data_IF_582022136372
#
_entry.id   IF_582022136372
#
_cell.length_a   1.000
_cell.length_b   1.000
_cell.length_c   1.000
_cell.angle_alpha   90.00
_cell.angle_beta   90.00
_cell.angle_gamma   90.00
#
_symmetry.space_group_name_H-M   'P 1'
#
loop_
_entity.id
_entity.type
_entity.pdbx_description
1 polymer ?
#
# COMPACT_ATOMS: atom_id res chain seq x y z
N UNK A 1 1.14 5.88 5.26
CA UNK A 1 0.95 4.47 4.36
C UNK A 1 1.82 4.01 5.90
N UNK A 2 1.63 2.69 6.42
CA UNK A 2 2.49 1.97 7.78
C UNK A 2 3.78 2.16 7.56
N UNK A 3 4.78 2.05 8.35
CA UNK A 3 6.22 2.18 8.16
C UNK A 3 6.87 1.07 8.61
N UNK A 4 5.77 -0.13 9.55
CA UNK A 4 6.75 -1.32 9.75
C UNK A 4 5.38 -2.21 9.89
N UNK A 5 5.89 -3.36 9.85
CA UNK A 5 5.01 -4.58 10.07
C UNK A 5 3.98 -4.44 11.06
N UNK A 6 2.61 -4.42 10.89
CA UNK A 6 1.62 -4.19 11.87
C UNK A 6 1.63 -5.18 13.10
N UNK A 7 1.34 -4.36 14.20
CA UNK A 7 1.28 -5.54 15.74
C UNK A 7 0.29 -6.83 14.91
N UNK A 8 0.43 -7.88 15.33
CA UNK A 8 -0.06 -8.28 14.98
C UNK A 8 -0.25 -9.58 14.25
N UNK A 9 0.36 -9.17 12.89
CA UNK A 9 0.76 -10.22 11.62
C UNK A 9 1.36 -11.66 12.08
N UNK A 10 0.47 -12.43 11.32
CA UNK A 10 1.26 -13.95 11.82
C UNK A 10 2.36 -14.32 11.01
N UNK A 11 3.15 -15.39 11.37
CA UNK A 11 4.56 -15.68 10.70
C UNK A 11 4.05 -16.51 8.77
N UNK A 12 2.89 -16.65 8.65
CA UNK A 12 1.83 -16.90 7.38
C UNK A 12 1.87 -15.74 6.75
N UNK A 13 1.44 -14.49 7.63
CA UNK A 13 1.13 -13.14 6.49
C UNK A 13 2.79 -12.46 6.48
N UNK A 14 3.41 -12.62 7.61
CA UNK A 14 5.27 -12.07 7.01
C UNK A 14 5.72 -12.86 5.66
N UNK A 15 5.20 -14.75 5.79
CA UNK A 15 6.20 -15.32 4.58
C UNK A 15 5.04 -15.02 2.96
N UNK A 16 3.70 -14.82 3.11
CA UNK A 16 3.08 -14.58 2.01
C UNK A 16 3.42 -13.07 1.28
N UNK A 17 3.81 -12.26 2.41
CA UNK A 17 4.25 -10.91 2.11
C UNK A 17 5.75 -10.70 1.40
N UNK A 18 6.80 -11.68 2.04
CA UNK A 18 7.90 -11.86 1.31
C UNK A 18 7.59 -12.50 0.55
N UNK A 19 7.10 -13.77 -0.01
CA UNK A 19 6.62 -14.22 -1.22
C UNK A 19 6.55 -13.31 -2.24
N UNK A 20 5.40 -12.63 -2.07
CA UNK A 20 4.84 -11.52 -3.16
C UNK A 20 6.06 -10.78 -3.38
N UNK A 21 6.62 -10.04 -2.46
CA UNK A 21 7.68 -9.27 -2.87
C UNK A 21 8.50 -10.05 -3.88
N UNK A 22 9.25 -11.06 -3.51
CA UNK A 22 10.09 -11.56 -4.40
C UNK A 22 9.46 -11.98 -5.53
N UNK A 23 8.50 -12.42 -5.50
CA UNK A 23 8.08 -12.44 -6.95
C UNK A 23 7.93 -11.43 -8.25
N UNK A 24 7.26 -10.08 -7.20
CA UNK A 24 7.06 -9.06 -7.89
C UNK A 24 8.07 -8.45 -8.42
N UNK A 25 9.38 -8.26 -7.52
CA UNK A 25 10.52 -8.30 -8.52
C UNK A 25 10.95 -8.97 -9.06
N UNK A 26 11.23 -10.32 -8.93
CA UNK A 26 11.39 -11.43 -10.59
C UNK A 26 10.97 -10.72 -11.67
N UNK A 27 9.47 -10.43 -11.78
CA UNK A 27 8.77 -9.95 -12.88
C UNK A 27 8.65 -8.80 -12.98
N UNK A 28 9.57 -7.75 -12.52
CA UNK A 28 9.04 -6.58 -12.93
C UNK A 28 10.49 -6.07 -13.43
N UNK A 29 11.96 -6.98 -13.30
CA UNK A 29 13.21 -6.42 -13.42
C UNK A 29 13.67 -5.87 -12.15
N UNK A 30 13.41 -6.00 -10.90
CA UNK A 30 13.78 -5.21 -9.61
C UNK A 30 14.67 -6.30 -8.79
N UNK A 31 16.06 -6.29 -9.57
CA UNK A 31 16.96 -7.32 -9.40
C UNK A 31 18.49 -6.92 -10.17
N UNK A 32 19.39 -8.04 -9.19
CA UNK A 32 21.16 -7.67 -8.92
C UNK A 32 21.50 -8.92 -9.45
N UNK A 33 22.92 -8.71 -10.43
CA UNK A 33 23.93 -9.84 -10.21
C UNK A 33 24.05 -10.31 -8.63
N UNK A 34 23.81 -11.27 -7.83
CA UNK A 34 24.88 -11.59 -6.60
C UNK A 34 25.71 -11.28 -6.47
N UNK A 35 26.51 -10.74 -5.25
CA UNK A 35 27.80 -10.99 -5.22
C UNK A 35 28.64 -12.07 -5.21
N UNK A 36 29.96 -12.33 -5.25
CA UNK A 36 30.51 -13.67 -4.73
C UNK A 36 30.42 -14.04 -3.58
N UNK A 37 30.58 -13.19 -2.51
CA UNK A 37 30.43 -13.55 -1.53
C UNK A 37 28.61 -14.49 -0.58
N UNK A 38 27.78 -14.18 -1.85
CA UNK A 38 26.47 -14.91 -2.00
C UNK A 38 26.65 -16.18 -2.76
N UNK A 39 26.86 -15.90 -4.57
CA UNK A 39 27.06 -16.85 -5.08
C UNK A 39 28.91 -17.01 -5.60
N UNK A 40 29.22 -17.70 -5.07
CA UNK A 40 30.64 -17.89 -5.73
C UNK A 40 30.69 -17.91 -7.34
N UNK A 41 31.68 -17.64 -7.81
CA UNK A 41 31.88 -17.46 -8.94
C UNK A 41 31.75 -19.05 -9.80
N UNK A 42 32.54 -19.86 -9.16
CA UNK A 42 32.57 -21.94 -9.48
C UNK A 42 30.86 -21.75 -9.75
N UNK A 43 30.47 -20.95 -9.03
CA UNK A 43 28.57 -21.83 -9.39
C UNK A 43 27.96 -20.95 -10.65
N UNK A 44 27.93 -20.24 -10.82
CA UNK A 44 27.53 -19.25 -11.63
C UNK A 44 28.78 -18.70 -12.81
N UNK A 45 29.70 -19.76 -13.07
CA UNK A 45 30.61 -18.80 -14.19
C UNK A 45 30.15 -18.50 -15.44
N UNK A 46 28.96 -18.48 -15.55
CA UNK A 46 28.56 -17.67 -16.77
C UNK A 46 27.79 -16.45 -16.74
N UNK A 47 27.69 -16.07 -15.25
CA UNK A 47 26.77 -15.16 -14.79
C UNK A 47 25.71 -14.53 -15.35
N UNK A 48 24.73 -15.99 -15.26
CA UNK A 48 23.41 -15.89 -15.89
C UNK A 48 22.20 -15.88 -14.12
N UNK A 49 22.93 -16.12 -13.68
CA UNK A 49 22.02 -15.44 -12.10
C UNK A 49 21.82 -14.17 -11.74
N UNK A 50 20.68 -14.30 -11.39
CA UNK A 50 20.05 -12.96 -10.70
C UNK A 50 19.51 -13.16 -9.83
N UNK A 51 19.64 -12.12 -8.77
CA UNK A 51 18.76 -11.83 -7.25
C UNK A 51 17.38 -11.20 -7.25
N UNK A 52 17.04 -10.73 -6.50
CA UNK A 52 16.17 -9.36 -6.04
C UNK A 52 17.12 -8.49 -5.43
N UNK A 53 17.01 -7.34 -5.72
CA UNK A 53 17.51 -6.12 -5.02
C UNK A 53 17.18 -5.89 -3.91
N UNK A 54 18.17 -5.80 -2.47
CA UNK A 54 17.49 -5.21 -1.38
C UNK A 54 16.84 -4.17 -0.94
N UNK A 55 15.49 -4.42 -0.77
CA UNK A 55 14.24 -3.46 -0.45
C UNK A 55 13.93 -3.10 1.41
N UNK A 56 13.45 -2.26 1.41
CA UNK A 56 12.60 -1.85 2.86
C UNK A 56 11.26 -2.98 2.27
N UNK A 57 10.15 -3.41 2.57
CA UNK A 57 8.89 -4.04 2.61
C UNK A 57 7.81 -2.49 2.62
N UNK A 58 8.09 -1.66 3.32
CA UNK A 58 6.96 -0.27 3.32
C UNK A 58 8.19 0.87 3.58
N UNK A 59 7.69 1.95 3.01
CA UNK A 59 8.09 3.42 2.04
C UNK A 59 8.53 4.06 3.94
N UNK A 60 9.39 4.68 4.18
CA UNK A 60 10.09 5.31 4.76
C UNK A 60 9.64 6.18 4.81
N UNK A 61 9.39 7.03 5.61
CA UNK A 61 8.70 8.61 6.65
C UNK A 61 9.83 9.40 5.99
N UNK A 62 9.27 10.23 5.17
CA UNK A 62 10.12 11.97 5.34
C UNK A 62 9.40 13.09 4.87
N UNK A 63 10.12 14.39 5.81
CA UNK A 63 9.12 15.56 5.80
C UNK A 63 8.76 15.90 4.46
N UNK A 64 7.61 16.25 4.09
CA UNK A 64 7.36 17.04 3.28
C UNK A 64 7.49 18.20 2.41
N UNK A 65 8.08 18.96 3.67
CA UNK A 65 8.70 20.24 3.26
C UNK A 65 10.04 20.25 2.24
N UNK A 66 10.55 18.87 2.85
CA UNK A 66 12.10 18.90 2.58
C UNK A 66 12.35 18.18 1.17
N UNK A 67 11.28 17.80 0.75
CA UNK A 67 11.21 17.49 -1.31
C UNK A 67 10.83 18.09 -1.77
N UNK A 68 11.26 19.83 -1.35
CA UNK A 68 10.90 20.80 -2.81
C UNK A 68 11.94 21.69 -2.76
N UNK A 69 12.89 21.42 -2.22
CA UNK A 69 14.28 21.66 -2.87
C UNK A 69 14.99 22.03 -4.05
N UNK A 70 14.68 22.78 -4.94
CA UNK A 70 15.03 23.04 -6.18
C UNK A 70 16.93 23.54 -6.41
N UNK A 71 17.45 22.40 -6.12
CA UNK A 71 19.15 22.67 -6.30
C UNK A 71 18.93 23.62 -7.67
N UNK A 72 19.53 24.89 -7.60
CA UNK A 72 20.34 25.66 -8.75
C UNK A 72 21.51 25.73 -9.06
N UNK A 73 22.25 24.58 -10.06
CA UNK A 73 23.40 24.47 -10.32
C UNK A 73 24.05 25.85 -10.57
N UNK A 74 25.27 26.23 -10.14
CA UNK A 74 25.90 27.51 -9.86
C UNK A 74 27.50 26.53 -10.66
N UNK A 75 27.98 27.47 -11.58
CA UNK A 75 29.41 27.60 -12.00
C UNK A 75 30.30 27.55 -10.64
N UNK A 76 31.31 26.61 -10.37
CA UNK A 76 31.84 26.11 -8.83
C UNK A 76 33.31 26.65 -9.72
N UNK A 77 33.99 27.15 -9.06
CA UNK A 77 35.54 27.59 -8.62
C UNK A 77 36.02 26.47 -7.66
N UNK A 78 37.07 25.89 -8.26
CA UNK A 78 38.01 25.61 -7.50
C UNK A 78 39.51 25.44 -7.28
N UNK A 79 39.62 24.96 -5.92
CA UNK A 79 41.21 24.64 -5.10
C UNK A 79 41.09 23.63 -4.65
N UNK A 80 42.47 22.84 -4.99
CA UNK A 80 42.44 21.61 -4.36
C UNK A 80 43.78 20.98 -4.25
N UNK A 81 44.22 20.29 -2.74
CA UNK A 81 44.98 19.91 -2.46
C UNK A 81 45.27 18.24 -3.64
N UNK A 82 45.86 17.73 -3.96
CA UNK A 82 46.03 17.16 -5.60
C UNK A 82 46.13 15.82 -4.97
N UNK A 83 45.64 14.73 -4.89
CA UNK A 83 46.50 12.95 -4.74
C UNK A 83 46.33 12.74 -5.82
N UNK A 84 47.33 11.75 -6.22
CA UNK A 84 48.14 10.74 -7.79
C UNK A 84 47.02 11.14 -8.46
N UNK A 85 45.63 10.16 -8.16
CA UNK A 85 44.09 10.10 -9.07
C UNK A 85 43.80 11.49 -9.58
N UNK A 86 43.28 12.05 -8.75
CA UNK A 86 43.13 13.87 -9.02
C UNK A 86 43.86 14.37 -9.87
N UNK A 87 45.51 14.14 -9.97
CA UNK A 87 46.31 14.81 -10.90
C UNK A 87 46.24 13.71 -12.21
N UNK A 88 46.09 13.00 -11.95
CA UNK A 88 46.24 11.85 -13.36
C UNK A 88 44.37 12.60 -14.49
N UNK A 89 43.78 13.14 -13.52
CA UNK A 89 42.41 13.40 -14.14
C UNK A 89 42.80 14.46 -14.89
N UNK A 90 43.51 15.98 -13.99
CA UNK A 90 43.90 17.22 -14.28
C UNK A 90 44.89 16.88 -15.68
N UNK A 91 45.79 15.91 -15.52
CA UNK A 91 46.28 15.43 -16.74
C UNK A 91 45.34 15.09 -17.97
N UNK A 92 44.43 14.97 -18.28
CA UNK A 92 43.45 14.78 -19.11
C UNK A 92 43.12 15.87 -19.78
N UNK A 93 42.62 16.59 -18.70
CA UNK A 93 42.07 17.46 -18.77
C UNK A 93 42.71 18.92 -19.50
N UNK A 94 44.03 18.73 -19.38
CA UNK A 94 45.38 20.04 -19.82
C UNK A 94 45.92 19.19 -20.87
N UNK A 95 45.65 17.99 -21.53
CA UNK A 95 45.95 17.49 -22.56
C UNK A 95 44.81 17.43 -23.77
N UNK A 96 43.57 17.66 -23.35
CA UNK A 96 42.22 17.82 -23.99
C UNK A 96 42.67 19.50 -24.58
N UNK A 97 42.34 20.26 -23.59
CA UNK A 97 43.05 21.71 -23.90
C UNK A 97 43.94 22.25 -24.70
N UNK A 98 44.70 21.39 -24.86
CA UNK A 98 46.13 21.80 -25.47
C UNK A 98 45.69 21.52 -27.44
N UNK A 99 44.64 20.28 -27.45
CA UNK A 99 44.00 20.44 -28.72
C UNK A 99 42.89 21.23 -29.13
N UNK A 100 42.38 21.74 -27.72
CA UNK A 100 41.28 22.61 -27.64
C UNK A 100 39.92 21.65 -27.86
N UNK A 101 38.76 21.99 -26.67
CA UNK A 101 37.66 21.51 -26.96
C UNK A 101 36.54 21.50 -28.28
N UNK A 102 36.48 20.28 -28.71
CA UNK A 102 35.79 19.87 -29.86
C UNK A 102 34.19 20.07 -29.13
N UNK A 103 33.92 19.62 -28.39
CA UNK A 103 32.84 19.50 -27.65
C UNK A 103 32.00 21.11 -26.90
N UNK A 104 31.39 22.02 -27.31
CA UNK A 104 31.01 23.00 -26.10
C UNK A 104 29.76 22.71 -25.32
N UNK A 105 29.40 21.31 -25.74
CA UNK A 105 27.85 21.02 -24.91
C UNK A 105 28.36 20.04 -23.71
N UNK A 106 27.59 20.67 -22.85
CA UNK A 106 28.26 19.53 -21.58
C UNK A 106 26.98 18.80 -20.89
N UNK A 107 26.76 17.42 -20.61
CA UNK A 107 25.45 16.90 -19.55
C UNK A 107 25.88 16.34 -18.44
N UNK A 108 25.10 17.31 -17.79
CA UNK A 108 25.31 16.26 -15.96
C UNK A 108 24.45 15.43 -15.84
N UNK A 109 24.15 14.39 -15.03
CA UNK A 109 23.40 13.32 -14.71
C UNK A 109 23.61 13.48 -12.78
N UNK A 110 23.53 14.60 -12.67
CA UNK A 110 23.63 14.49 -10.95
C UNK A 110 22.90 14.33 -10.32
N UNK A 111 23.19 13.75 -8.90
CA UNK A 111 22.68 12.99 -7.58
C UNK A 111 22.95 14.12 -6.14
N UNK A 112 22.13 14.67 -5.78
CA UNK A 112 22.05 15.29 -4.34
C UNK A 112 21.45 14.71 -3.46
N UNK A 113 22.03 14.07 -2.35
CA UNK A 113 22.13 13.43 -1.40
C UNK A 113 21.75 13.94 0.26
N UNK A 114 20.79 13.33 0.81
CA UNK A 114 20.18 14.04 1.92
C UNK A 114 19.69 13.45 2.80
N UNK A 115 20.18 13.74 4.42
CA UNK A 115 19.52 13.08 5.46
C UNK A 115 19.10 14.20 6.03
N UNK A 116 17.61 13.52 6.99
CA UNK A 116 16.93 13.91 8.24
C UNK A 116 17.95 14.07 9.25
N UNK A 117 17.45 15.69 9.59
CA UNK A 117 17.65 16.30 11.21
C UNK A 117 17.04 16.48 11.84
N UNK A 118 17.00 15.80 13.42
CA UNK A 118 16.21 16.49 14.18
C UNK A 118 16.69 17.61 15.14
N UNK A 119 16.38 19.09 15.19
CA UNK A 119 17.27 19.73 16.42
C UNK A 119 15.92 20.35 16.93
N UNK A 120 16.39 21.29 17.87
CA UNK A 120 15.57 22.33 18.84
C UNK A 120 14.48 22.98 17.99
N UNK A 121 14.76 23.50 16.64
CA UNK A 121 14.25 24.13 15.48
C UNK A 121 13.25 23.02 14.70
N UNK A 122 13.63 21.76 14.94
CA UNK A 122 12.52 20.53 14.42
C UNK A 122 13.04 20.16 13.36
N UNK A 123 12.27 19.14 12.76
CA UNK A 123 13.05 18.60 11.26
C UNK A 123 13.54 18.95 10.42
N UNK A 124 14.60 18.85 9.94
CA UNK A 124 15.42 19.41 8.57
C UNK A 124 16.41 18.69 7.60
N UNK A 125 16.30 19.13 6.54
CA UNK A 125 17.64 17.75 5.43
C UNK A 125 18.52 18.41 5.59
N UNK A 126 19.84 17.82 5.50
CA UNK A 126 21.12 18.17 5.27
C UNK A 126 21.65 17.66 4.29
N UNK A 127 22.14 18.28 3.17
CA UNK A 127 22.90 17.54 2.44
C UNK A 127 23.90 17.12 2.58
N UNK A 128 24.21 15.55 2.45
CA UNK A 128 25.30 14.78 2.55
C UNK A 128 26.70 14.64 1.50
N UNK A 129 26.02 14.45 0.45
CA UNK A 129 26.99 14.61 -0.53
C UNK A 129 26.43 15.22 -1.70
N UNK A 130 26.56 15.42 -2.74
CA UNK A 130 26.73 15.76 -4.34
C UNK A 130 27.15 15.12 -5.31
N UNK A 131 26.56 14.35 -6.20
CA UNK A 131 27.45 13.31 -7.42
C UNK A 131 27.20 13.70 -8.27
N UNK A 132 28.20 13.61 -8.95
CA UNK A 132 28.62 14.56 -10.21
C UNK A 132 28.89 13.71 -11.44
N UNK A 133 29.41 11.97 -11.31
CA UNK A 133 29.17 11.08 -12.15
C UNK A 133 28.94 10.03 -11.40
N UNK A 134 28.18 8.92 -12.71
CA UNK A 134 27.83 7.64 -12.47
C UNK A 134 26.77 7.34 -11.41
N UNK A 135 25.92 8.42 -11.12
CA UNK A 135 24.53 8.39 -9.90
C UNK A 135 23.98 7.26 -10.66
N UNK A 136 24.07 6.06 -9.94
CA UNK A 136 23.20 4.91 -10.02
C UNK A 136 22.17 5.08 -9.44
N UNK A 137 21.28 4.29 -9.89
CA UNK A 137 19.96 3.68 -9.32
C UNK A 137 18.76 4.42 -9.54
N UNK A 138 18.73 4.88 -10.35
CA UNK A 138 17.53 5.97 -10.85
C UNK A 138 16.21 5.45 -12.11
N UNK A 139 17.06 3.65 -12.32
CA UNK A 139 15.76 3.22 -12.91
C UNK A 139 15.45 1.80 -11.75
N UNK A 140 16.20 1.64 -11.02
CA UNK A 140 15.89 0.42 -9.83
C UNK A 140 15.04 1.90 -8.69
N UNK A 141 14.64 2.44 -7.89
CA UNK A 141 14.30 3.62 -7.21
C UNK A 141 12.77 3.23 -7.56
N UNK A 142 12.40 3.86 -9.04
CA UNK A 142 11.01 3.63 -9.71
C UNK A 142 10.64 2.29 -9.10
N UNK A 143 11.29 1.21 -9.33
CA UNK A 143 10.58 -0.06 -9.36
C UNK A 143 10.41 -0.18 -7.71
N UNK A 144 11.19 -0.16 -7.06
CA UNK A 144 10.92 0.10 -5.97
C UNK A 144 10.01 1.22 -5.53
N UNK A 145 9.40 2.13 -5.52
CA UNK A 145 8.29 2.65 -5.84
C UNK A 145 7.01 2.37 -6.20
N UNK A 146 7.06 1.74 -6.96
CA UNK A 146 6.38 0.34 -7.62
C UNK A 146 5.70 -0.89 -6.92
N UNK A 147 6.58 -1.36 -6.68
CA UNK A 147 6.46 -2.16 -5.15
C UNK A 147 5.81 -2.12 -4.27
N UNK A 148 6.51 -0.93 -3.51
CA UNK A 148 5.31 -0.36 -2.09
C UNK A 148 4.19 0.41 -2.64
N UNK A 149 3.74 0.50 -3.67
CA UNK A 149 2.52 0.81 -4.49
C UNK A 149 1.47 -0.33 -4.07
N UNK A 150 2.40 -1.51 -5.21
CA UNK A 150 1.66 -2.69 -4.88
C UNK A 150 1.12 -3.31 -3.62
N UNK A 151 2.50 -3.40 -2.93
CA UNK A 151 2.05 -3.82 -1.34
C UNK A 151 0.78 -2.87 -0.55
N UNK A 152 1.11 -1.47 -1.00
CA UNK A 152 0.15 -1.22 0.05
C UNK A 152 -1.01 -1.08 -0.90
N UNK A 153 -1.08 -1.33 -2.38
CA UNK A 153 -2.87 -1.84 -2.60
C UNK A 153 -2.94 -3.39 -1.85
N UNK A 154 -3.84 -3.20 -1.07
CA UNK A 154 -3.68 -4.32 -0.12
C UNK A 154 -5.21 -3.95 -1.21
N UNK A 155 -6.23 -5.32 -0.94
CA UNK A 155 -7.25 -5.69 -1.62
C UNK A 155 -8.52 -4.34 -1.18
N UNK A 156 -7.92 -3.87 -0.31
CA UNK A 156 -8.81 -2.71 -0.16
C UNK A 156 -8.95 -1.23 -1.32
N UNK A 157 -7.90 -1.46 -2.22
CA UNK A 157 -7.54 -0.06 -3.25
C UNK A 157 -8.23 -1.05 -4.42
N UNK A 158 -8.30 -2.15 -4.61
CA UNK A 158 -9.40 -2.62 -5.34
C UNK A 158 -11.31 -2.76 -4.97
N UNK A 159 -11.65 -2.90 -3.68
CA UNK A 159 -12.63 -3.28 -3.09
C UNK A 159 -12.93 -1.38 -3.35
N UNK A 160 -12.09 -0.86 -3.13
CA UNK A 160 -12.78 0.71 -3.26
C UNK A 160 -12.77 1.11 -4.56
N UNK A 161 -11.98 0.79 -5.33
CA UNK A 161 -12.70 1.26 -6.87
C UNK A 161 -13.48 0.50 -7.35
N UNK A 162 -14.33 -0.57 -6.49
CA UNK A 162 -15.29 -0.85 -6.97
C UNK A 162 -16.48 -0.47 -6.34
N UNK A 163 -16.27 0.17 -5.20
CA UNK A 163 -17.67 0.85 -4.69
C UNK A 163 -17.70 2.28 -4.90
N UNK A 164 -16.41 2.87 -5.56
CA UNK A 164 -16.51 3.97 -6.28
C UNK A 164 -17.45 3.92 -7.40
N UNK A 165 -16.93 2.89 -8.18
CA UNK A 165 -17.37 2.73 -9.61
C UNK A 165 -19.09 2.61 -9.22
N UNK A 166 -19.68 1.60 -8.40
CA UNK A 166 -20.83 1.81 -7.71
C UNK A 166 -21.76 3.03 -7.91
N UNK A 167 -20.65 3.97 -7.19
CA UNK A 167 -21.13 5.10 -6.24
C UNK A 167 -21.38 6.14 -7.81
N UNK A 168 -20.65 6.03 -8.27
CA UNK A 168 -20.29 6.62 -9.81
C UNK A 168 -21.86 6.38 -11.10
N UNK A 169 -21.75 5.21 -10.70
CA UNK A 169 -22.83 4.78 -11.83
C UNK A 169 -24.03 5.10 -11.33
N UNK A 170 -24.53 5.10 -9.83
CA UNK A 170 -25.87 5.77 -9.59
C UNK A 170 -26.02 7.15 -9.60
N UNK A 171 -24.52 7.77 -9.39
CA UNK A 171 -24.46 9.34 -9.42
C UNK A 171 -25.24 9.77 -11.13
N UNK A 172 -24.10 8.79 -11.97
CA UNK A 172 -24.91 9.25 -13.66
C UNK A 172 -26.46 8.70 -13.52
N UNK A 173 -26.85 7.58 -13.08
CA UNK A 173 -27.96 7.56 -12.97
C UNK A 173 -29.05 8.53 -12.46
N UNK A 174 -28.59 8.95 -11.16
CA UNK A 174 -30.03 9.99 -10.82
C UNK A 174 -29.55 11.38 -10.89
N UNK A 175 -28.39 11.48 -12.28
CA UNK A 175 -28.55 12.80 -12.89
C UNK A 175 -29.60 13.13 -13.87
N UNK A 176 -30.26 12.01 -14.65
CA UNK A 176 -31.57 12.20 -15.49
C UNK A 176 -32.39 12.12 -14.41
N UNK A 177 -32.92 12.05 -13.39
CA UNK A 177 -34.23 11.87 -12.97
C UNK A 177 -34.34 12.35 -11.90
N UNK A 178 -33.73 14.06 -11.44
CA UNK A 178 -34.33 14.53 -10.15
C UNK A 178 -34.95 16.08 -10.61
N UNK A 179 -35.49 16.96 -10.14
CA UNK A 179 -36.06 18.21 -9.73
C UNK A 179 -34.93 18.66 -8.98
N UNK A 180 -34.78 19.61 -8.72
CA UNK A 180 -33.84 20.87 -8.12
C UNK A 180 -33.94 20.20 -6.38
N UNK A 181 -32.72 20.92 -5.79
CA UNK A 181 -31.47 20.73 -6.04
C UNK A 181 -31.47 19.39 -5.37
N UNK A 182 -30.18 18.61 -6.03
CA UNK A 182 -29.97 17.23 -5.73
C UNK A 182 -29.31 17.91 -4.56
N UNK A 183 -29.48 16.47 -3.12
CA UNK A 183 -28.74 16.19 -1.83
C UNK A 183 -27.59 15.74 -2.46
N UNK A 184 -26.14 16.39 -1.53
CA UNK A 184 -24.84 15.53 -1.41
C UNK A 184 -25.44 14.32 -1.89
N UNK A 185 -24.56 13.54 -2.14
CA UNK A 185 -24.39 11.92 -2.14
C UNK A 185 -23.60 11.48 -1.49
N UNK A 186 -23.47 10.61 -0.76
CA UNK A 186 -22.72 9.31 0.06
C UNK A 186 -22.52 8.40 -0.09
N UNK A 187 -21.45 7.53 0.41
CA UNK A 187 -21.51 5.80 0.51
C UNK A 187 -21.78 6.15 2.16
N UNK A 188 -22.36 5.05 2.21
CA UNK A 188 -22.57 4.50 4.01
C UNK A 188 -22.06 3.14 4.30
N UNK A 189 -20.96 2.69 5.13
CA UNK A 189 -20.58 2.06 5.48
C UNK A 189 -21.33 1.53 7.31
N UNK A 190 -22.40 0.78 7.15
CA UNK A 190 -22.90 -0.10 8.03
C UNK A 190 -22.35 -1.25 8.70
N UNK A 191 -22.26 -1.34 10.09
CA UNK A 191 -20.92 -1.72 11.25
C UNK A 191 -21.70 -1.70 11.77
N UNK A 192 -20.81 -2.95 12.88
CA UNK A 192 -21.29 -3.41 14.09
C UNK A 192 -21.42 -2.35 15.07
N UNK A 193 -22.04 -2.47 16.29
CA UNK A 193 -22.00 -1.77 17.38
C UNK A 193 -20.58 -2.05 18.10
N UNK A 194 -19.58 -1.33 18.27
CA UNK A 194 -18.44 -1.56 19.50
C UNK A 194 -17.39 -2.40 18.18
N UNK A 195 -17.60 -2.31 16.95
CA UNK A 195 -16.54 -2.90 15.71
C UNK A 195 -15.22 -2.80 16.59
N UNK A 196 -14.81 -4.23 16.74
CA UNK A 196 -13.32 -3.96 17.06
C UNK A 196 -12.04 -4.15 16.26
N UNK A 197 -12.70 -4.55 14.47
CA UNK A 197 -11.66 -4.28 13.65
C UNK A 197 -11.90 -3.26 12.55
N UNK A 198 -12.12 -2.49 13.47
CA UNK A 198 -12.57 -1.20 12.36
C UNK A 198 -11.42 -0.49 11.56
N UNK A 199 -10.14 -0.61 12.09
CA UNK A 199 -9.21 -0.70 11.64
C UNK A 199 -8.82 -0.85 10.08
N UNK A 200 -9.25 -2.65 10.08
CA UNK A 200 -9.39 -2.92 8.83
C UNK A 200 -10.33 -2.29 7.75
N UNK A 201 -11.71 -1.72 7.86
CA UNK A 201 -12.79 -0.96 7.67
C UNK A 201 -12.33 0.43 6.73
N UNK A 202 -11.53 0.94 8.22
CA UNK A 202 -10.99 2.66 7.82
C UNK A 202 -9.75 2.59 6.78
N UNK A 203 -9.06 1.73 6.28
CA UNK A 203 -8.61 1.41 5.50
C UNK A 203 -9.31 1.32 4.05
N UNK A 204 -10.44 0.72 3.86
CA UNK A 204 -10.90 1.14 2.74
C UNK A 204 -11.80 2.28 2.64
N UNK A 205 -12.63 2.81 3.91
CA UNK A 205 -13.12 4.38 3.77
C UNK A 205 -11.90 5.46 3.34
N UNK A 206 -10.91 5.14 3.79
CA UNK A 206 -10.21 6.07 3.06
C UNK A 206 -9.42 6.37 1.83
N UNK A 207 -9.32 5.11 1.22
CA UNK A 207 -9.52 4.74 -0.11
C UNK A 207 -10.40 4.94 -1.03
N UNK A 208 -11.70 4.75 -0.17
CA UNK A 208 -12.78 5.85 -1.38
C UNK A 208 -13.32 6.92 -1.22
N UNK A 209 -12.77 7.29 0.13
CA UNK A 209 -12.67 9.09 0.09
C UNK A 209 -11.82 9.70 -0.66
N UNK A 210 -10.78 9.18 -0.63
CA UNK A 210 -9.57 9.61 -1.71
C UNK A 210 -9.82 9.92 -3.41
N UNK A 211 -10.71 9.07 -3.80
CA UNK A 211 -11.06 8.59 -4.97
C UNK A 211 -11.43 9.88 -6.03
N UNK A 212 -11.27 10.45 -6.77
CA UNK A 212 -11.43 11.67 -7.93
C UNK A 212 -12.62 11.26 -8.92
N UNK A 213 -13.79 12.20 -8.54
CA UNK A 213 -13.91 13.62 -7.49
C UNK A 213 -14.21 12.75 -6.08
N UNK A 214 -14.04 13.48 -5.27
CA UNK A 214 -13.94 13.13 -3.49
C UNK A 214 -15.52 12.34 -3.16
N UNK A 215 -15.34 11.28 -2.48
CA UNK A 215 -16.91 10.43 -2.23
C UNK A 215 -17.07 11.23 -1.12
N UNK A 216 -17.93 11.40 -0.72
CA UNK A 216 -17.99 11.88 1.05
C UNK A 216 -18.51 10.07 1.46
N UNK A 217 -17.81 10.07 2.11
CA UNK A 217 -17.80 8.43 3.06
C UNK A 217 -18.70 8.33 4.71
N UNK A 218 -19.33 7.65 4.95
CA UNK A 218 -19.50 7.56 6.44
C UNK A 218 -20.11 6.05 7.41
N UNK A 219 -19.47 6.08 8.37
CA UNK A 219 -19.62 5.13 9.40
C UNK A 219 -20.83 5.17 9.79
N UNK A 220 -21.93 4.02 9.97
CA UNK A 220 -23.06 4.25 11.02
C UNK A 220 -23.40 2.86 11.35
N UNK A 221 -23.22 2.46 13.08
CA UNK A 221 -23.61 1.46 13.66
C UNK A 221 -24.84 0.95 13.15
N UNK A 222 -24.95 -0.73 12.59
CA UNK A 222 -26.38 -1.29 12.61
C UNK A 222 -27.21 -0.66 13.78
N UNK A 223 -27.41 -0.56 14.59
CA UNK A 223 -28.55 -0.22 16.01
C UNK A 223 -28.77 1.10 15.57
N UNK A 224 -28.05 2.18 14.99
CA UNK A 224 -28.24 3.68 14.96
C UNK A 224 -29.03 3.75 12.86
N UNK A 225 -29.03 2.73 12.34
CA UNK A 225 -29.60 2.88 10.81
C UNK A 225 -31.18 4.07 10.72
N UNK A 226 -32.25 3.39 11.76
CA UNK A 226 -33.72 3.84 11.74
C UNK A 226 -33.35 4.91 12.95
N UNK A 227 -32.79 5.61 13.30
CA UNK A 227 -32.50 7.16 13.75
C UNK A 227 -31.77 7.78 13.04
N UNK A 228 -31.06 7.60 12.12
CA UNK A 228 -30.21 8.62 11.27
C UNK A 228 -30.34 7.95 9.78
N UNK A 229 -31.13 7.38 9.75
CA UNK A 229 -31.78 6.87 8.32
C UNK A 229 -33.28 7.16 7.84
N UNK A 230 -33.98 7.52 6.82
CA UNK A 230 -35.12 7.48 6.42
C UNK A 230 -35.27 7.09 4.99
N UNK A 231 -36.41 6.51 4.34
CA UNK A 231 -36.25 6.62 2.73
C UNK A 231 -37.37 7.97 2.64
N UNK A 232 -36.85 8.70 1.35
CA UNK A 232 -37.47 9.87 1.08
C UNK A 232 -39.36 9.78 0.20
N UNK A 233 -39.79 10.06 0.67
CA UNK A 233 -41.31 10.23 -0.23
C UNK A 233 -41.42 10.37 -1.38
N UNK A 234 -40.71 9.55 -2.57
CA UNK A 234 -40.96 9.89 -4.01
C UNK A 234 -40.71 8.48 -4.33
N UNK A 235 -40.93 8.28 -5.76
CA UNK A 235 -40.79 7.13 -7.05
C UNK A 235 -39.36 6.44 -7.04
N UNK A 236 -38.17 7.24 -6.26
CA UNK A 236 -36.97 6.90 -6.25
C UNK A 236 -36.81 6.25 -5.00
N UNK A 237 -37.45 6.50 -3.62
CA UNK A 237 -37.06 5.93 -2.27
C UNK A 237 -35.98 6.24 -2.19
N UNK A 238 -35.31 7.31 -2.11
CA UNK A 238 -33.75 7.34 -1.98
C UNK A 238 -33.40 7.31 -0.25
N UNK A 239 -32.62 6.97 -0.27
CA UNK A 239 -32.33 6.61 1.28
C UNK A 239 -31.94 8.20 1.31
N UNK A 240 -31.95 8.90 2.64
CA UNK A 240 -31.59 10.22 3.14
C UNK A 240 -30.92 9.96 4.48
N UNK A 241 -29.52 9.88 4.60
CA UNK A 241 -28.98 10.15 5.68
C UNK A 241 -28.44 11.51 6.58
N UNK A 242 -28.46 11.53 8.15
CA UNK A 242 -28.77 13.15 8.77
C UNK A 242 -27.54 12.36 9.67
N UNK A 243 -26.19 12.81 9.30
CA UNK A 243 -25.39 12.47 10.79
C UNK A 243 -25.29 13.31 11.72
N UNK A 244 -25.37 12.99 13.01
CA UNK A 244 -25.93 13.31 13.96
C UNK A 244 -24.95 14.31 14.27
N UNK A 245 -23.45 14.73 13.74
CA UNK A 245 -22.24 15.51 14.58
C UNK A 245 -22.10 16.70 13.73
N UNK A 246 -23.37 16.76 12.98
CA UNK A 246 -22.90 17.91 11.70
C UNK A 246 -23.15 19.28 12.12
N UNK A 247 -22.08 20.24 12.00
CA UNK A 247 -21.98 21.44 12.33
C UNK A 247 -23.63 22.49 11.48
N UNK A 248 -23.86 22.05 10.56
CA UNK A 248 -24.74 22.72 9.64
C UNK A 248 -26.29 21.76 10.36
N UNK A 249 -27.27 22.42 10.91
CA UNK A 249 -28.46 21.72 11.10
C UNK A 249 -29.19 21.58 10.09
N UNK A 250 -29.29 19.98 10.29
CA UNK A 250 -30.80 18.87 9.07
C UNK A 250 -29.10 19.34 7.22
N UNK A 251 -28.13 19.10 7.87
CA UNK A 251 -27.11 18.40 6.25
C UNK A 251 -27.89 16.78 6.17
N UNK A 252 -28.58 16.84 5.11
CA UNK A 252 -28.44 15.49 4.99
C UNK A 252 -28.04 15.38 3.24
N UNK A 253 -27.76 13.84 3.27
CA UNK A 253 -27.09 13.24 2.30
C UNK A 253 -28.16 12.12 1.78
N UNK A 254 -28.02 12.00 0.32
CA UNK A 254 -28.82 11.00 -0.02
C UNK A 254 -27.15 9.90 -0.30
N UNK A 255 -27.56 8.61 0.13
CA UNK A 255 -27.15 7.16 0.04
C UNK A 255 -27.12 6.36 -1.00
N UNK A 256 -25.96 6.89 -2.25
CA UNK A 256 -26.09 6.38 -3.13
C UNK A 256 -25.46 4.37 -3.08
N UNK A 257 -24.84 4.02 -1.84
CA UNK A 257 -24.13 3.51 -1.65
C UNK A 257 -24.07 3.15 -0.42
N UNK A 258 -24.71 1.51 -0.05
CA UNK A 258 -24.46 1.40 1.67
C UNK A 258 -23.29 -0.16 1.28
N UNK A 259 -22.10 -0.07 1.88
CA UNK A 259 -21.72 -1.18 2.91
C UNK A 259 -21.66 -1.90 3.44
N UNK A 260 -22.33 -3.01 3.77
CA UNK A 260 -22.56 -4.09 4.97
C UNK A 260 -20.82 -4.22 5.47
N UNK A 261 -20.93 -4.15 6.70
CA UNK A 261 -19.73 -5.08 7.63
C UNK A 261 -20.67 -5.22 8.73
N UNK A 262 -21.78 -5.31 8.96
CA UNK A 262 -22.34 -5.78 10.03
C UNK A 262 -23.95 -6.79 9.06
N UNK A 263 -24.73 -7.34 10.11
CA UNK A 263 -25.96 -7.62 9.42
C UNK A 263 -25.56 -8.75 9.11
N UNK A 264 -24.84 -9.80 8.60
CA UNK A 264 -24.39 -10.95 8.60
C UNK A 264 -24.91 -12.29 9.49
N UNK A 265 -24.84 -11.78 11.07
CA UNK A 265 -24.95 -12.73 12.39
C UNK A 265 -26.26 -12.26 13.24
N UNK A 266 -26.82 -13.22 13.96
CA UNK A 266 -27.74 -12.95 14.32
C UNK A 266 -27.99 -12.01 15.60
N UNK A 267 -26.99 -11.75 15.65
CA UNK A 267 -26.12 -10.83 17.16
C UNK A 267 -26.76 -9.31 16.59
N UNK A 268 -26.28 -9.03 15.72
CA UNK A 268 -26.87 -7.78 15.18
C UNK A 268 -28.35 -7.58 14.53
N UNK A 269 -29.22 -8.56 14.88
CA UNK A 269 -30.36 -8.62 14.76
C UNK A 269 -31.42 -8.77 16.25
N UNK A 270 -30.86 -7.42 17.20
CA UNK A 270 -31.46 -7.83 19.05
C UNK A 270 -32.63 -8.09 18.90
N UNK A 271 -34.09 -7.00 17.61
CA UNK A 271 -34.93 -6.78 18.16
C UNK A 271 -35.46 -6.76 16.46
N UNK A 272 -36.56 -6.94 16.31
CA UNK A 272 -37.27 -6.71 15.44
C UNK A 272 -36.94 -4.79 14.55
N UNK A 273 -36.83 -3.69 15.19
CA UNK A 273 -36.33 -2.31 14.98
C UNK A 273 -34.75 -3.00 13.97
N UNK A 274 -34.24 -3.92 14.34
CA UNK A 274 -33.25 -4.28 13.70
C UNK A 274 -33.01 -4.71 11.97
N UNK A 275 -34.59 -5.96 12.22
CA UNK A 275 -35.15 -6.21 10.93
C UNK A 275 -35.64 -5.15 10.27
N UNK A 276 -36.24 -4.45 10.81
CA UNK A 276 -37.00 -3.14 10.17
C UNK A 276 -35.87 -2.40 9.65
N UNK A 277 -34.74 -2.01 10.34
CA UNK A 277 -33.37 -0.93 9.82
C UNK A 277 -32.91 -1.44 8.04
N UNK A 278 -33.00 -3.33 8.53
CA UNK A 278 -32.32 -3.97 7.12
C UNK A 278 -33.52 -3.51 6.33
N UNK A 279 -34.70 -3.79 6.35
CA UNK A 279 -35.96 -3.50 5.39
C UNK A 279 -35.91 -2.49 4.81
N UNK A 280 -35.33 -1.33 5.52
CA UNK A 280 -35.67 0.08 5.32
C UNK A 280 -34.13 0.18 4.15
N UNK A 281 -33.00 0.15 4.44
CA UNK A 281 -32.17 -0.01 3.87
C UNK A 281 -32.47 -1.10 2.23
N UNK A 282 -33.17 -1.81 2.24
CA UNK A 282 -32.85 -2.85 1.22
C UNK A 282 -34.26 -2.11 0.24
N UNK A 283 -35.23 -1.51 0.48
CA UNK A 283 -35.92 -1.30 -0.22
C UNK A 283 -35.82 0.26 -0.46
N UNK A 284 -35.02 0.84 -0.50
CA UNK A 284 -34.17 2.16 -1.06
C UNK A 284 -33.61 1.97 -2.53
N UNK A 285 -33.14 3.26 -2.62
CA UNK A 285 -32.70 3.24 -4.27
C UNK A 285 -30.95 3.21 -4.05
N UNK A 286 -30.98 3.40 -2.79
CA UNK A 286 -29.48 2.91 -2.84
C UNK A 286 -28.93 1.19 -3.41
N UNK A 287 -27.20 1.46 -3.66
CA UNK A 287 -26.58 0.01 -4.26
C UNK A 287 -26.50 -0.59 -3.03
N UNK A 288 -26.94 -1.54 -3.28
CA UNK A 288 -26.97 -2.67 -1.26
C UNK A 288 -25.21 -3.64 -1.62
N UNK A 289 -24.35 -3.07 -1.12
CA UNK A 289 -23.07 -4.26 -0.93
C UNK A 289 -23.28 -5.42 -0.09
N UNK A 290 -23.40 -6.33 0.15
CA UNK A 290 -24.87 -6.78 -1.03
C UNK A 290 -25.91 -6.39 -0.78
N UNK A 291 -26.83 -6.48 -1.95
CA UNK A 291 -28.15 -6.93 -1.69
C UNK A 291 -29.09 -8.11 -0.78
N UNK A 292 -29.92 -8.18 0.18
CA UNK A 292 -30.16 -9.28 0.58
C UNK A 292 -30.69 -10.91 -0.17
N UNK A 293 -30.43 -10.61 -1.52
CA UNK A 293 -30.81 -11.92 -2.70
C UNK A 293 -28.89 -12.25 -2.69
N UNK A 294 -28.65 -11.29 -3.09
CA UNK A 294 -26.96 -12.07 -3.05
C UNK A 294 -26.39 -12.33 -1.84
N UNK A 295 -27.04 -12.06 -0.35
CA UNK A 295 -26.15 -12.86 0.69
C UNK A 295 -26.85 -13.78 1.14
N UNK A 296 -28.65 -13.95 0.74
CA UNK A 296 -28.88 -15.55 0.21
C UNK A 296 -27.98 -16.47 -0.45
N UNK A 297 -27.68 -15.69 -1.44
CA UNK A 297 -26.94 -16.95 -2.96
C UNK A 297 -25.29 -17.04 -2.23
N UNK A 298 -25.21 -16.32 -1.06
CA UNK A 298 -23.99 -16.66 -0.55
C UNK A 298 -23.89 -18.15 0.86
N UNK A 299 -25.23 -18.51 0.28
CA UNK A 299 -25.50 -19.64 2.08
C UNK A 299 -24.91 -20.74 1.45
N UNK A 300 -24.30 -21.61 2.42
CA UNK A 300 -23.96 -22.86 2.28
C UNK A 300 -25.01 -23.86 1.20
N UNK A 301 -26.04 -23.96 1.59
CA UNK A 301 -27.68 -24.17 1.11
C UNK A 301 -27.66 -24.22 -0.36
N UNK A 302 -27.39 -23.11 -0.75
CA UNK A 302 -27.28 -22.36 -2.18
C UNK A 302 -26.14 -23.13 -2.99
N UNK A 303 -25.04 -22.57 -2.41
CA UNK A 303 -23.72 -23.45 -2.50
C UNK A 303 -23.66 -24.85 -2.87
N UNK A 304 -24.63 -25.36 -2.22
CA UNK A 304 -24.60 -26.82 -2.37
C UNK A 304 -25.83 -27.48 -3.59
N UNK A 305 -26.46 -26.43 -3.81
CA UNK A 305 -27.73 -26.96 -4.74
C UNK A 305 -26.97 -26.39 -6.28
N UNK A 306 -25.99 -25.54 -6.12
CA UNK A 306 -25.08 -25.17 -7.23
C UNK A 306 -24.01 -25.97 -8.06
N UNK A 307 -23.37 -27.20 -6.67
CA UNK A 307 -22.76 -28.20 -6.83
C UNK A 307 -23.03 -28.92 -7.82
N UNK A 308 -24.16 -29.06 -8.43
CA UNK A 308 -24.73 -30.09 -9.21
C UNK A 308 -24.69 -29.54 -10.75
N UNK A 309 -24.35 -28.64 -10.82
CA UNK A 309 -24.00 -27.94 -12.16
C UNK A 309 -22.48 -28.24 -12.44
N UNK A 310 -22.55 -29.57 -13.68
CA UNK A 310 -21.98 -30.41 -14.23
C UNK A 310 -20.63 -28.75 -14.88
N UNK A 311 -20.29 -27.67 -15.05
CA UNK A 311 -19.64 -26.94 -15.37
C UNK A 311 -18.80 -26.33 -14.14
N UNK A 312 -19.12 -26.42 -12.87
CA UNK A 312 -18.26 -26.08 -12.13
C UNK A 312 -17.61 -26.98 -11.21
N UNK A 313 -17.78 -28.00 -11.55
CA UNK A 313 -17.08 -29.83 -10.66
C UNK A 313 -15.38 -29.39 -10.47
N UNK A 314 -14.80 -28.98 -11.76
CA UNK A 314 -13.24 -29.10 -11.85
C UNK A 314 -12.63 -28.03 -11.20
N UNK A 315 -13.33 -26.51 -10.37
CA UNK A 315 -12.86 -25.73 -9.44
C UNK A 315 -12.92 -25.85 -7.70
N UNK A 316 -13.96 -26.98 -7.09
CA UNK A 316 -14.43 -27.30 -6.31
C UNK A 316 -13.57 -28.32 -5.62
N UNK A 317 -13.07 -28.33 -3.91
CA UNK A 317 -12.55 -29.32 -3.27
C UNK A 317 -14.39 -29.69 -2.66
N UNK A 318 -14.29 -31.27 -2.93
CA UNK A 318 -15.65 -31.57 -2.28
C UNK A 318 -16.17 -31.24 -1.36
N UNK A 319 -17.12 -30.32 -0.75
CA UNK A 319 -18.03 -30.07 0.40
C UNK A 319 -18.86 -30.99 0.33
N UNK A 320 -18.71 -31.77 1.33
CA UNK A 320 -20.47 -32.37 2.20
C UNK A 320 -20.85 -31.85 3.29
N UNK A 321 -22.01 -31.52 3.22
CA UNK A 321 -23.35 -31.68 3.64
C UNK A 321 -22.76 -32.41 5.51
N UNK A 322 -23.10 -31.97 6.66
CA UNK A 322 -23.59 -32.82 8.07
C UNK A 322 -24.83 -33.16 8.37
N UNK A 323 -25.53 -33.14 7.31
CA UNK A 323 -27.26 -33.33 7.49
C UNK A 323 -27.42 -34.88 7.43
N UNK A 324 -28.70 -34.93 7.15
CA UNK A 324 -29.33 -36.39 7.27
C UNK A 324 -29.66 -37.00 5.71
N UNK A 325 -28.89 -36.18 4.96
CA UNK A 325 -29.18 -36.59 3.33
C UNK A 325 -27.86 -37.61 3.24
N UNK A 326 -27.98 -38.57 2.21
CA UNK A 326 -27.42 -39.79 2.28
C UNK A 326 -25.64 -39.28 2.01
N UNK A 327 -25.23 -38.16 1.20
CA UNK A 327 -24.23 -37.52 1.48
C UNK A 327 -23.92 -37.07 2.90
N UNK A 328 -24.63 -36.48 3.63
CA UNK A 328 -24.28 -35.72 5.00
C UNK A 328 -23.59 -37.30 5.81
N UNK A 329 -24.43 -38.32 5.86
CA UNK A 329 -24.39 -39.83 6.62
C UNK A 329 -22.85 -40.16 6.11
N UNK A 330 -22.50 -40.09 4.67
CA UNK A 330 -21.59 -40.28 4.34
C UNK A 330 -20.33 -39.03 4.59
N UNK A 331 -20.62 -38.20 4.89
CA UNK A 331 -19.53 -37.00 5.36
C UNK A 331 -19.15 -37.32 6.93
N UNK A 332 -19.85 -38.08 7.89
CA UNK A 332 -20.28 -38.00 8.77
C UNK A 332 -19.60 -39.47 8.97
N UNK A 333 -19.73 -40.35 8.25
CA UNK A 333 -18.83 -41.89 8.17
C UNK A 333 -17.42 -41.47 8.53
N UNK A 334 -17.06 -40.59 6.97
CA UNK A 334 -15.46 -39.85 6.82
C UNK A 334 -14.85 -39.01 8.24
N UNK A 335 -16.16 -38.48 8.96
CA UNK A 335 -15.36 -37.25 9.41
C UNK A 335 -15.03 -38.64 10.86
N UNK A 336 -15.46 -39.42 11.05
CA UNK A 336 -15.55 -40.17 12.33
C UNK A 336 -14.32 -41.63 12.42
N UNK A 337 -13.82 -41.56 11.19
CA UNK A 337 -12.97 -42.41 10.78
C UNK A 337 -11.41 -42.47 10.93
N UNK A 338 -10.82 -42.77 11.66
CA UNK A 338 -9.59 -41.92 11.75
C UNK A 338 -8.61 -41.76 10.88
N UNK A 339 -8.59 -42.90 9.98
CA UNK A 339 -7.63 -42.81 8.62
C UNK A 339 -8.28 -41.81 7.82
N UNK A 340 -9.61 -41.92 7.45
CA UNK A 340 -10.38 -40.74 6.31
C UNK A 340 -10.39 -39.32 6.70
N UNK A 341 -10.85 -39.17 8.48
CA UNK A 341 -11.02 -38.40 8.57
C UNK A 341 -9.99 -36.74 8.57
N UNK A 342 -8.31 -37.16 8.27
CA UNK A 342 -7.02 -36.79 7.86
C UNK A 342 -7.14 -36.33 6.78
N UNK A 343 -7.87 -36.17 5.52
CA UNK A 343 -7.84 -35.77 4.20
C UNK A 343 -9.02 -34.13 4.49
N UNK A 344 -9.82 -34.87 5.50
CA UNK A 344 -10.70 -33.57 6.03
C UNK A 344 -10.61 -32.47 6.61
N UNK A 345 -10.94 -31.54 6.74
CA UNK A 345 -10.98 -30.17 7.70
C UNK A 345 -12.52 -29.93 8.41
N UNK A 346 -13.13 -30.45 9.54
CA UNK A 346 -14.15 -29.71 10.06
C UNK A 346 -13.74 -28.15 10.43
N UNK A 347 -14.87 -27.37 10.14
CA UNK A 347 -14.95 -26.35 10.12
C UNK A 347 -16.00 -26.21 10.84
N UNK A 348 -15.92 -25.67 12.50
CA UNK A 348 -17.13 -24.41 13.23
C UNK A 348 -17.46 -23.74 12.58
N UNK A 349 -18.60 -22.88 12.50
CA UNK A 349 -19.09 -21.67 12.15
C UNK A 349 -18.68 -20.41 12.54
N UNK A 350 -17.61 -20.24 13.21
CA UNK A 350 -16.69 -19.15 14.02
C UNK A 350 -15.56 -19.42 14.71
N UNK A 351 -14.42 -18.75 14.72
CA UNK A 351 -12.85 -18.72 14.77
C UNK A 351 -12.25 -17.76 15.51
N UNK A 352 -11.38 -17.55 16.32
CA UNK A 352 -10.73 -16.65 17.36
C UNK A 352 -9.03 -16.68 17.03
N UNK A 353 -8.65 -15.85 18.00
CA UNK A 353 -7.08 -15.98 18.29
C UNK A 353 -7.13 -14.31 19.66
N UNK A 354 -5.39 -14.09 20.27
CA UNK A 354 -5.39 -13.01 21.01
C UNK A 354 -3.97 -12.72 20.84
N UNK A 355 -3.43 -11.76 21.82
CA UNK A 355 -2.02 -10.93 21.76
C UNK A 355 -1.16 -10.81 22.43
N UNK A 356 0.17 -10.29 22.78
CA UNK A 356 0.83 -9.32 23.57
C UNK A 356 1.93 -8.78 22.97
N UNK A 357 2.57 -7.53 23.73
CA UNK A 357 3.81 -6.90 23.25
C UNK A 357 4.95 -7.00 24.48
N UNK A 358 6.35 -6.13 24.23
CA UNK A 358 6.99 -4.54 24.67
C UNK A 358 8.34 -4.48 24.31
N UNK A 359 8.52 -3.02 24.46
CA UNK A 359 10.45 -2.31 23.99
C UNK A 359 10.87 -1.91 25.13
N UNK A 360 11.81 -1.02 24.94
CA UNK A 360 13.21 -0.79 24.69
C UNK A 360 14.12 0.32 25.97
N UNK A 361 14.92 0.41 25.40
CA UNK A 361 16.19 1.53 26.03
C UNK A 361 16.90 3.02 25.29
N UNK A 362 17.32 3.93 25.38
CA UNK A 362 17.85 5.12 24.67
C UNK A 362 19.15 5.73 25.08
N UNK A 363 19.62 6.77 24.83
CA UNK A 363 20.04 7.16 22.85
C UNK A 363 21.24 7.79 23.10
N UNK A 364 21.74 8.51 22.15
CA UNK A 364 22.47 9.67 21.86
C UNK A 364 22.81 9.93 20.47
N UNK A 365 22.27 10.91 20.05
CA UNK A 365 22.84 11.73 18.73
C UNK A 365 23.64 11.58 17.30
N UNK A 366 22.24 10.70 16.75
CA UNK A 366 22.01 10.13 15.21
C UNK A 366 21.16 10.76 14.54
N UNK A 367 20.97 10.58 13.55
CA UNK A 367 19.89 10.90 12.12
C UNK A 367 18.31 10.12 13.10
N UNK A 368 17.66 10.39 13.27
CA UNK A 368 16.23 10.01 14.43
C UNK A 368 16.06 8.61 13.15
N UNK A 369 16.60 7.35 14.21
CA UNK A 369 16.33 6.00 13.49
C UNK A 369 14.73 6.30 13.44
N UNK A 370 14.30 5.39 11.98
CA UNK A 370 13.17 5.24 12.16
C UNK A 370 12.90 3.49 12.24
N UNK A 371 11.79 2.88 12.61
CA UNK A 371 11.96 1.45 12.30
C UNK A 371 11.20 0.90 10.64
N UNK A 372 11.55 -0.12 10.29
CA UNK A 372 11.72 -0.59 8.94
C UNK A 372 12.15 -1.83 8.96
N UNK A 373 11.45 -2.81 7.95
CA UNK A 373 12.14 -4.32 7.52
C UNK A 373 12.63 -4.32 6.24
N UNK A 374 14.14 -4.80 6.40
CA UNK A 374 14.59 -4.69 5.14
C UNK A 374 14.74 -6.52 4.59
N UNK A 375 14.05 -6.73 3.51
CA UNK A 375 13.97 -7.97 3.00
C UNK A 375 15.46 -8.22 1.46
N UNK A 376 16.70 -8.88 2.08
CA UNK A 376 17.48 -9.17 1.84
C UNK A 376 17.90 -10.66 1.78
N UNK A 377 18.32 -11.32 0.18
CA UNK A 377 18.65 -12.34 -0.24
C UNK A 377 17.52 -13.61 0.91
N UNK A 378 16.31 -13.19 0.35
CA UNK A 378 15.24 -13.88 1.06
C UNK A 378 14.51 -13.84 2.77
N UNK A 379 15.76 -12.95 3.40
CA UNK A 379 15.54 -13.14 4.83
C UNK A 379 15.45 -11.38 5.34
N UNK A 380 14.51 -11.24 6.56
CA UNK A 380 14.11 -10.10 6.84
C UNK A 380 15.01 -10.25 8.12
N UNK A 381 15.39 -8.67 8.06
CA UNK A 381 16.18 -7.72 8.92
C UNK A 381 15.47 -6.78 9.80
N UNK A 382 14.59 -6.77 10.57
CA UNK A 382 13.66 -6.11 11.25
C UNK A 382 14.67 -5.09 12.29
N UNK A 383 14.58 -3.51 12.45
CA UNK A 383 14.87 -2.83 13.62
C UNK A 383 15.00 -1.36 12.96
N UNK A 384 15.95 -0.81 13.55
CA UNK A 384 16.29 0.54 13.41
C UNK A 384 16.86 0.72 12.02
N UNK A 385 16.94 2.11 11.11
CA UNK A 385 16.42 2.26 10.20
C UNK A 385 16.99 3.43 9.57
N UNK A 386 18.05 4.11 8.98
CA UNK A 386 18.36 5.44 8.79
C UNK A 386 18.08 5.58 6.79
N UNK A 387 17.40 6.69 6.17
CA UNK A 387 17.16 6.74 5.31
C UNK A 387 17.91 7.94 4.67
N UNK A 388 18.42 7.78 3.43
CA UNK A 388 18.92 9.22 2.47
C UNK A 388 18.23 9.03 1.59
N UNK A 389 17.86 10.35 0.95
CA UNK A 389 17.57 10.59 -0.08
C UNK A 389 18.15 11.47 -1.26
N UNK A 390 18.71 10.58 -2.14
CA UNK A 390 18.93 11.66 -3.48
C UNK A 390 18.09 12.01 -4.25
N UNK A 391 17.98 13.46 -4.98
CA UNK A 391 16.98 13.98 -6.12
C UNK A 391 18.32 14.32 -6.99
N UNK A 392 17.85 13.16 -7.65
CA UNK A 392 18.86 13.72 -9.68
C UNK A 392 18.21 14.99 -9.97
N UNK A 393 18.90 15.52 -10.88
CA UNK A 393 18.78 16.73 -11.83
C UNK A 393 19.46 16.07 -13.12
N UNK A 394 19.19 16.58 -14.07
CA UNK A 394 19.54 16.84 -15.32
C UNK A 394 19.74 17.85 -16.00
N UNK A 395 21.11 18.56 -16.68
CA UNK A 395 21.56 19.63 -16.76
C UNK A 395 22.33 19.33 -18.07
N UNK A 396 22.18 20.28 -19.09
CA UNK A 396 22.52 20.36 -20.50
C UNK A 396 23.11 21.89 -20.76
N UNK A 397 24.29 22.06 -20.95
CA UNK A 397 24.77 23.62 -20.91
C UNK A 397 26.21 23.70 -21.69
N UNK A 398 26.40 24.94 -22.33
CA UNK A 398 27.48 25.17 -22.96
C UNK A 398 28.11 26.30 -21.74
N UNK A 399 28.66 27.53 -22.70
CA UNK A 399 29.68 28.51 -21.65
C UNK A 399 28.84 29.42 -22.03
N UNK A 400 27.64 29.90 -23.35
CA UNK A 400 27.20 30.99 -23.05
C UNK A 400 25.87 30.23 -22.45
N UNK A 401 25.36 29.52 -22.19
CA UNK A 401 23.46 29.37 -22.09
C UNK A 401 23.37 27.74 -21.44
N UNK A 402 22.07 27.79 -20.80
CA UNK A 402 21.47 26.35 -19.68
C UNK A 402 20.64 25.98 -21.29
N UNK A 403 20.89 25.25 -21.83
CA UNK A 403 19.42 24.39 -22.61
C UNK A 403 18.78 23.57 -22.45
N UNK A 404 18.92 23.12 -21.12
CA UNK A 404 18.09 21.90 -19.95
C UNK A 404 18.62 21.78 -18.46
N UNK A 405 17.89 22.13 -17.61
CA UNK A 405 17.63 22.23 -16.67
C UNK A 405 16.38 21.90 -15.64
N UNK A 406 16.39 20.72 -15.21
CA UNK A 406 15.49 20.02 -14.72
C UNK A 406 15.57 19.17 -13.27
N UNK A 407 15.00 18.59 -12.30
CA UNK A 407 14.84 17.47 -11.72
C UNK A 407 14.13 16.56 -12.23
N UNK A 408 14.77 15.14 -11.86
CA UNK A 408 14.80 13.65 -12.84
C UNK A 408 14.34 12.81 -11.97
N UNK A 409 13.76 13.11 -10.38
CA UNK A 409 12.97 12.01 -9.55
C UNK A 409 13.85 11.87 -8.54
N UNK A 410 14.07 11.14 -7.91
CA UNK A 410 14.80 10.65 -6.99
C UNK A 410 15.12 9.18 -6.64
N UNK A 411 15.62 9.03 -5.79
CA UNK A 411 16.12 8.23 -4.60
C UNK A 411 15.65 8.00 -3.05
N UNK A 412 15.07 6.78 -2.58
CA UNK A 412 15.47 6.81 -1.03
C UNK A 412 16.48 5.09 -1.32
N UNK A 413 17.44 6.16 -0.53
CA UNK A 413 18.30 4.53 0.09
C UNK A 413 18.30 4.42 1.60
N UNK A 414 18.18 3.44 2.26
CA UNK A 414 18.09 2.89 3.52
C UNK A 414 19.12 1.99 3.84
N UNK A 415 19.77 2.12 4.87
CA UNK A 415 20.63 1.04 5.69
C UNK A 415 20.10 1.01 7.46
N UNK A 416 20.38 -0.27 7.89
CA UNK A 416 20.78 -0.16 9.40
C UNK A 416 21.06 0.61 10.36
N UNK A 417 20.40 1.17 11.27
CA UNK A 417 21.13 2.33 11.97
C UNK A 417 22.51 2.37 12.63
N UNK A 418 22.64 0.70 12.53
CA UNK A 418 24.04 0.48 13.35
C UNK A 418 25.27 0.40 12.13
N UNK A 419 25.03 0.59 11.27
CA UNK A 419 25.64 0.13 9.91
C UNK A 419 26.22 1.30 9.34
N UNK A 420 27.70 1.91 9.28
CA UNK A 420 28.62 2.56 9.01
C UNK A 420 28.61 2.90 7.25
N UNK A 421 28.47 1.47 6.58
CA UNK A 421 28.63 1.32 5.13
C UNK A 421 27.20 1.29 4.77
N UNK A 422 26.46 2.14 3.60
CA UNK A 422 25.20 2.70 2.66
C UNK A 422 25.13 2.11 1.26
N UNK A 423 26.40 0.96 0.66
CA UNK A 423 26.41 0.48 -0.26
C UNK A 423 25.25 -0.21 -0.43
N UNK A 424 24.27 -0.20 -1.32
CA UNK A 424 23.07 -1.03 -2.08
C UNK A 424 23.81 -2.77 -2.65
N UNK A 425 24.62 -3.31 -3.49
CA UNK A 425 25.61 -3.63 -4.09
C UNK A 425 26.48 -4.13 -3.65
N UNK A 426 27.27 -3.25 -2.18
CA UNK A 426 28.55 -3.60 -1.58
C UNK A 426 27.26 -4.84 -0.29
N UNK A 427 26.28 -4.89 -0.17
CA UNK A 427 25.53 -5.33 0.72
C UNK A 427 25.35 -4.80 1.84
N UNK A 428 25.38 -3.52 2.43
CA UNK A 428 25.03 -2.82 3.59
C UNK A 428 23.52 -2.37 3.55
N UNK A 429 23.79 -1.72 2.37
CA UNK A 429 22.26 -0.64 1.86
C UNK A 429 21.34 -1.28 1.34
N UNK A 430 19.95 -1.05 1.38
CA UNK A 430 19.01 -1.32 0.35
C UNK A 430 18.29 0.11 -0.06
N UNK A 431 17.57 -0.47 -1.52
CA UNK A 431 16.47 0.46 -1.79
C UNK A 431 15.11 0.55 -1.18
N UNK A 432 14.82 2.00 -1.34
CA UNK A 432 13.99 2.30 -0.86
C UNK A 432 12.83 3.12 -1.17
N UNK A 433 11.58 3.76 -0.84
CA UNK A 433 10.34 4.85 -1.28
C UNK A 433 10.05 5.62 -0.33
N UNK A 434 9.72 6.67 -0.69
CA UNK A 434 9.42 7.67 0.27
C UNK A 434 7.74 7.94 0.50
N UNK A 435 7.18 8.05 1.56
CA UNK A 435 5.67 7.93 2.52
C UNK A 435 6.26 9.80 2.99
N UNK A 436 5.82 10.52 2.37
CA UNK A 436 5.57 11.90 3.10
C UNK A 436 4.77 12.09 3.77
N UNK A 437 5.60 13.09 5.06
CA UNK A 437 4.63 13.42 6.03
C UNK A 437 4.71 14.93 6.52
N UNK A 438 4.08 15.61 7.05
CA UNK A 438 3.81 16.61 7.03
C UNK A 438 4.16 17.54 8.59
#
# INVERSE_FOLDING_TARGET
>A
MVSSIPDGVTQEERSHLVQVAKDWAAANGLAIRPPPTIVPQEVDPAGVLAIHAPVTLFPSKFPARASSRRDRYKRLTMTFDVDDFVASLWKVHERVKQEGYAQDLSLGLFRSDYMVHEDASGLQIKQVEFNTIASSFGGLSTQTSLLHRFLAATDAAHLARGIAAAFRAYDAASAFASASPPRPRCVLFVTQDGERNVFDQRHLEYNVSTQEPAIPVFRLPYSEILQHTRVADGARRELVYTPPWSRTPSAEYEVAVVYYRAGYGPGDYPSQDAWEARFQVERSAAIKCPTILTQLAGMKKVQQGLADAKSLLDTFTNIYPMDASPAGLEARRKATDPELCKAFVLKPQRGAAATTFTAPPSPTHHPTPAHNVILRNGNLEEGGIISELGVYGTCLWNDKEILHNEEAGYLLRTKGDKSEEGGVAAGFGCMDSVNLVN
#
